data_IF_873621866082
#
_entry.id   IF_873621866082
#
_cell.length_a   1.000
_cell.length_b   1.000
_cell.length_c   1.000
_cell.angle_alpha   90.00
_cell.angle_beta   90.00
_cell.angle_gamma   90.00
#
_symmetry.space_group_name_H-M   'P 1'
#
loop_
_entity.id
_entity.type
_entity.pdbx_description
1 polymer ?
#
# COMPACT_ATOMS: atom_id res chain seq x y z
N UNK A 1 -10.65 -19.71 6.14
CA UNK A 1 -9.78 -18.41 5.90
C UNK A 1 -8.88 -18.02 6.96
N UNK A 2 -7.90 -17.63 6.68
CA UNK A 2 -6.93 -16.73 7.37
C UNK A 2 -6.93 -15.67 7.37
N UNK A 3 -6.15 -14.46 8.29
CA UNK A 3 -5.97 -13.38 8.42
C UNK A 3 -5.18 -12.92 9.24
N UNK A 4 -4.18 -11.95 8.38
CA UNK A 4 -2.67 -11.49 9.18
C UNK A 4 -2.48 -10.07 8.30
N UNK A 5 -1.96 -9.58 9.47
CA UNK A 5 -1.57 -8.47 9.55
C UNK A 5 -0.20 -7.85 9.33
N UNK A 6 0.15 -7.24 8.22
CA UNK A 6 1.79 -7.05 8.63
C UNK A 6 1.63 -5.57 7.88
N UNK A 7 2.55 -4.53 8.68
CA UNK A 7 3.07 -2.92 8.40
C UNK A 7 3.71 -3.08 7.60
N UNK A 8 4.51 -2.37 6.73
CA UNK A 8 4.94 -2.05 5.48
C UNK A 8 5.02 -0.35 5.91
N UNK A 9 6.56 -0.02 5.99
CA UNK A 9 7.06 1.31 6.13
C UNK A 9 7.94 1.38 4.70
N UNK A 10 7.41 2.25 4.00
CA UNK A 10 7.92 2.87 2.67
C UNK A 10 8.11 4.23 2.80
N UNK A 11 7.79 4.70 3.80
CA UNK A 11 7.61 6.70 3.58
C UNK A 11 7.64 7.43 4.97
N UNK A 12 8.46 8.55 4.66
CA UNK A 12 8.80 9.66 5.70
C UNK A 12 8.11 10.72 5.16
N UNK A 13 6.56 11.41 5.81
CA UNK A 13 6.17 12.34 4.88
C UNK A 13 5.67 12.33 3.88
N UNK A 14 5.47 12.28 2.80
CA UNK A 14 5.08 12.35 1.26
C UNK A 14 6.37 12.10 0.51
N UNK A 15 7.58 11.44 1.22
CA UNK A 15 8.72 10.78 0.35
C UNK A 15 8.97 9.11 0.77
N UNK A 16 8.84 8.56 -0.70
CA UNK A 16 9.41 7.27 -0.07
C UNK A 16 10.93 7.08 0.10
N UNK A 17 11.20 6.60 1.51
CA UNK A 17 12.67 5.81 1.81
C UNK A 17 13.19 5.12 1.61
N UNK A 18 12.06 4.22 0.00
CA UNK A 18 13.20 3.12 -0.17
C UNK A 18 13.46 1.84 0.56
N UNK A 19 13.73 1.75 1.83
CA UNK A 19 14.05 0.04 2.37
C UNK A 19 12.28 0.41 3.07
N UNK A 20 12.27 -1.45 2.95
CA UNK A 20 11.08 -1.84 3.69
C UNK A 20 11.34 -2.77 4.79
N UNK A 21 10.49 -1.83 5.50
CA UNK A 21 10.83 -2.69 7.05
C UNK A 21 9.23 -3.74 7.19
N UNK A 22 9.59 -4.99 7.14
CA UNK A 22 7.93 -5.77 7.87
C UNK A 22 8.14 -5.68 8.61
N UNK A 23 6.91 -4.54 9.37
CA UNK A 23 7.14 -5.20 11.35
C UNK A 23 5.55 -5.50 11.25
N UNK A 24 5.69 -6.62 12.37
CA UNK A 24 4.63 -7.24 12.74
C UNK A 24 3.89 -8.38 11.42
N UNK A 25 2.91 -8.92 12.07
CA UNK A 25 2.90 -10.60 11.43
C UNK A 25 3.01 -11.61 11.89
N UNK A 26 2.04 -12.61 11.34
CA UNK A 26 2.82 -14.15 11.57
C UNK A 26 4.01 -14.58 10.65
N UNK A 27 5.38 -15.32 11.09
CA UNK A 27 6.24 -15.92 10.81
C UNK A 27 5.94 -16.05 9.27
N UNK A 28 5.92 -15.46 8.16
CA UNK A 28 6.24 -15.89 6.81
C UNK A 28 6.33 -16.53 6.34
N UNK A 29 7.24 -17.84 6.84
CA UNK A 29 6.97 -19.34 7.13
C UNK A 29 5.91 -20.18 6.68
N UNK A 30 5.00 -19.47 7.36
CA UNK A 30 3.35 -20.23 7.60
C UNK A 30 2.70 -19.83 6.25
N UNK A 31 3.34 -18.99 5.52
CA UNK A 31 2.59 -18.95 3.82
C UNK A 31 2.98 -20.51 2.82
N UNK A 32 3.89 -20.87 2.86
CA UNK A 32 4.40 -21.80 2.35
C UNK A 32 3.34 -22.85 1.73
N UNK A 33 3.44 -22.87 0.45
CA UNK A 33 2.11 -23.73 -0.14
C UNK A 33 1.12 -23.22 -0.21
N UNK A 34 0.85 -21.94 0.49
CA UNK A 34 -0.68 -21.39 0.51
C UNK A 34 -1.31 -20.57 -0.75
N UNK A 35 -2.30 -20.20 -0.85
CA UNK A 35 -2.72 -18.85 -1.94
C UNK A 35 -2.97 -18.06 -0.83
N UNK A 36 -1.98 -16.73 -1.73
CA UNK A 36 -2.08 -15.56 -0.27
C UNK A 36 -2.94 -14.16 -1.64
N UNK A 37 -3.77 -14.01 -0.68
CA UNK A 37 -4.39 -12.44 -1.32
C UNK A 37 -3.39 -11.45 -0.45
N UNK A 38 -3.33 -10.57 -1.25
CA UNK A 38 -2.85 -9.70 -0.34
C UNK A 38 -3.63 -8.37 -0.87
N UNK A 39 -4.29 -7.28 -0.18
CA UNK A 39 -4.69 -6.30 0.18
C UNK A 39 -4.24 -5.09 0.31
N UNK A 40 -3.90 -4.33 -0.61
CA UNK A 40 -3.25 -2.74 0.01
C UNK A 40 -4.70 -1.87 -0.79
N UNK A 41 -4.75 -0.68 0.37
CA UNK A 41 -5.37 0.97 0.24
C UNK A 41 -4.72 1.33 -1.31
N UNK A 42 -3.59 1.68 -1.56
CA UNK A 42 -3.14 2.33 -2.58
C UNK A 42 -2.10 2.02 -3.55
N UNK A 43 -1.74 1.65 -4.56
CA UNK A 43 -0.58 0.91 -5.71
C UNK A 43 0.06 3.23 -5.96
N UNK A 44 0.83 3.61 -5.51
CA UNK A 44 1.50 4.71 -5.94
C UNK A 44 2.45 4.42 -6.98
N UNK A 45 3.67 4.51 -6.75
CA UNK A 45 4.62 3.89 -7.64
C UNK A 45 5.01 2.71 -8.27
N UNK A 46 4.47 1.67 -6.50
CA UNK A 46 4.51 0.31 -6.74
C UNK A 46 5.88 -0.62 -6.47
N UNK A 47 7.08 0.28 -5.89
CA UNK A 47 7.86 0.15 -5.43
C UNK A 47 7.71 -0.86 -3.55
N UNK A 48 6.52 -0.40 -3.04
CA UNK A 48 5.95 -1.06 -1.80
C UNK A 48 5.35 -2.56 -2.10
N UNK A 49 4.83 -3.09 -3.26
CA UNK A 49 4.50 -3.70 -3.60
C UNK A 49 5.33 -5.06 -4.18
N UNK A 50 6.27 -4.47 -5.17
CA UNK A 50 7.54 -4.89 -5.77
C UNK A 50 7.97 -5.37 -4.94
N UNK A 51 8.89 -5.20 -3.84
CA UNK A 51 9.36 -5.54 -2.61
C UNK A 51 8.92 -6.43 -2.32
N UNK A 52 7.99 -6.28 -1.38
CA UNK A 52 6.85 -7.45 -0.50
C UNK A 52 6.74 -8.81 -1.52
N UNK A 53 6.36 -8.77 -3.27
CA UNK A 53 6.28 -9.44 -3.42
C UNK A 53 7.75 -10.72 -4.02
N UNK A 54 8.91 -9.84 -3.46
CA UNK A 54 10.30 -10.46 -4.19
C UNK A 54 10.23 -11.01 -2.47
N UNK A 55 9.96 -10.37 -1.64
CA UNK A 55 10.23 -11.05 -0.28
C UNK A 55 9.32 -12.01 0.18
N UNK A 56 8.07 -12.24 -0.34
CA UNK A 56 7.33 -13.53 -0.27
C UNK A 56 7.49 -14.30 -1.04
N UNK A 57 7.90 -14.24 -2.20
CA UNK A 57 8.84 -15.38 -3.17
C UNK A 57 9.75 -16.50 -2.37
N UNK A 58 10.34 -15.75 -1.51
CA UNK A 58 11.53 -17.02 -0.65
C UNK A 58 11.04 -17.41 -0.07
N UNK A 59 9.33 -17.60 0.49
CA UNK A 59 8.69 -18.80 1.55
C UNK A 59 7.76 -19.49 0.04
N UNK A 60 7.61 -19.33 -0.44
CA UNK A 60 7.16 -20.64 -1.94
C UNK A 60 5.85 -20.79 -1.55
N UNK A 61 4.90 -19.69 -1.86
CA UNK A 61 3.38 -19.63 -1.56
C UNK A 61 3.05 -20.31 -2.69
N UNK A 62 1.99 -20.91 -2.70
CA UNK A 62 1.72 -21.82 -4.09
C UNK A 62 0.89 -20.61 -5.13
N UNK A 63 0.12 -19.62 -4.95
CA UNK A 63 -0.05 -18.38 -5.53
C UNK A 63 -0.15 -17.03 -4.68
N UNK A 64 0.28 -16.48 -5.53
CA UNK A 64 -0.02 -14.85 -4.70
C UNK A 64 -0.67 -13.81 -5.55
N UNK A 65 -1.94 -13.26 -4.94
CA UNK A 65 -2.49 -12.48 -5.62
C UNK A 65 -3.03 -11.15 -5.09
N UNK A 66 -3.35 -10.18 -5.72
CA UNK A 66 -2.59 -8.54 -5.00
C UNK A 66 -4.04 -7.78 -5.56
N UNK A 67 -5.08 -7.19 -4.51
CA UNK A 67 -5.90 -6.53 -4.64
C UNK A 67 -5.59 -5.05 -4.62
N UNK A 68 -6.45 -4.09 -5.01
CA UNK A 68 -6.05 -2.65 -4.38
C UNK A 68 -7.10 -2.04 -4.44
N UNK A 69 -7.47 -0.98 -4.06
CA UNK A 69 -8.40 0.07 -4.09
C UNK A 69 -8.42 1.03 -4.92
N UNK A 70 -7.12 1.37 -5.13
CA UNK A 70 -6.75 2.48 -5.72
C UNK A 70 -5.22 2.43 -6.08
N UNK A 71 -5.17 2.96 -7.59
CA UNK A 71 -3.79 2.84 -8.24
C UNK A 71 -3.58 3.82 -8.88
N UNK A 72 -2.53 4.67 -8.86
CA UNK A 72 -2.55 6.61 -9.39
C UNK A 72 -1.87 5.92 -10.79
N UNK A 73 -2.80 6.41 -11.55
CA UNK A 73 -1.76 7.16 -12.86
C UNK A 73 -0.72 8.25 -12.43
N UNK A 74 0.37 8.02 -11.93
CA UNK A 74 1.65 8.44 -12.27
C UNK A 74 2.69 8.24 -12.85
N UNK A 75 3.96 9.27 -13.68
CA UNK A 75 4.67 8.84 -14.65
C UNK A 75 5.87 8.47 -13.33
N UNK A 76 5.92 8.51 -12.15
CA UNK A 76 6.68 7.70 -11.20
C UNK A 76 6.65 6.23 -11.07
N UNK A 77 5.22 5.83 -11.73
CA UNK A 77 4.94 4.06 -11.49
C UNK A 77 6.31 2.87 -12.56
N UNK A 78 6.66 2.41 -11.68
CA UNK A 78 7.36 1.44 -12.12
C UNK A 78 6.89 0.22 -12.84
N UNK A 79 5.44 0.80 -13.47
CA UNK A 79 4.84 -0.12 -14.33
C UNK A 79 4.26 -1.50 -13.52
N UNK A 80 4.36 -1.29 -12.21
CA UNK A 80 3.76 -2.68 -11.45
C UNK A 80 1.83 -2.67 -11.28
N UNK A 81 1.19 -3.34 -11.74
CA UNK A 81 0.07 -3.98 -11.55
C UNK A 81 -0.98 -4.81 -10.83
N UNK A 82 -1.52 -4.73 -10.14
CA UNK A 82 -2.37 -5.27 -9.24
C UNK A 82 -3.18 -6.46 -10.03
N UNK A 83 -3.39 -8.02 -9.22
CA UNK A 83 -4.49 -8.34 -10.25
C UNK A 83 -6.05 -7.83 -10.02
N UNK A 84 -5.89 -7.32 -9.03
CA UNK A 84 -7.68 -6.96 -9.22
C UNK A 84 -7.61 -5.46 -8.91
N UNK A 85 -8.09 -4.15 -9.58
CA UNK A 85 -8.40 -2.95 -9.31
C UNK A 85 -9.65 -2.60 -9.09
N UNK A 86 -9.50 -1.84 -7.69
CA UNK A 86 -10.90 -0.69 -8.02
C UNK A 86 -11.15 -0.03 -8.44
N UNK A 87 -10.03 1.11 -8.41
CA UNK A 87 -10.11 2.71 -9.43
C UNK A 87 -8.59 2.77 -9.58
N UNK A 88 -8.86 3.10 -10.72
CA UNK A 88 -7.56 3.95 -11.14
C UNK A 88 -7.82 5.71 -11.24
N UNK A 89 -7.02 6.18 -10.08
CA UNK A 89 -6.82 7.82 -10.09
C UNK A 89 -5.90 8.57 -10.89
N UNK A 90 -6.13 10.05 -10.44
CA UNK A 90 -4.82 10.54 -11.25
C UNK A 90 -3.71 10.50 -9.87
N UNK A 91 -2.92 11.03 -10.03
CA UNK A 91 -1.37 11.80 -9.20
C UNK A 91 -1.71 12.34 -8.92
N UNK A 92 -2.66 12.85 -7.58
CA UNK A 92 -3.05 13.75 -6.25
C UNK A 92 -2.73 12.64 -5.23
N UNK A 93 -2.54 13.92 -4.47
CA UNK A 93 -2.34 13.11 -2.97
C UNK A 93 -3.77 13.04 -2.09
N UNK A 94 -4.17 12.04 -2.04
CA UNK A 94 -5.80 11.48 -1.06
C UNK A 94 -5.77 10.96 0.04
N UNK A 95 -6.67 11.23 0.88
CA UNK A 95 -6.95 10.77 2.56
C UNK A 95 -8.60 10.39 2.52
N UNK A 96 -8.76 10.23 3.17
CA UNK A 96 -10.21 9.01 3.44
C UNK A 96 -9.86 7.37 3.25
N UNK A 97 -10.84 7.15 3.53
CA UNK A 97 -11.25 5.56 3.73
C UNK A 97 -10.27 4.91 3.88
N UNK A 98 -9.27 5.22 5.14
CA UNK A 98 -8.30 4.66 6.10
C UNK A 98 -6.84 5.19 5.40
N UNK A 99 -6.83 6.10 3.59
CA UNK A 99 -5.80 6.87 3.58
C UNK A 99 -5.53 7.73 4.23
N UNK A 100 -4.72 8.44 4.42
CA UNK A 100 -3.79 9.70 5.90
C UNK A 100 -2.56 10.51 5.23
N UNK A 101 -2.99 11.60 6.02
CA UNK A 101 -1.98 12.43 5.94
C UNK A 101 -1.36 12.58 7.51
N UNK A 102 0.05 12.38 7.36
CA UNK A 102 0.54 12.16 9.10
C UNK A 102 -0.42 11.80 10.02
N UNK A 103 -1.02 10.49 9.79
CA UNK A 103 -2.14 10.08 10.54
C UNK A 103 -3.28 10.34 10.68
N UNK A 104 -3.78 12.00 10.29
CA UNK A 104 -5.21 12.79 9.94
C UNK A 104 -5.52 11.99 8.84
N UNK A 105 -7.01 12.30 9.28
CA UNK A 105 -8.39 11.93 7.86
C UNK A 105 -8.77 10.35 7.72
N UNK A 106 -8.13 9.35 8.35
CA UNK A 106 -8.35 7.99 8.15
C UNK A 106 -10.18 8.06 8.52
N UNK A 107 -10.45 8.87 9.24
CA UNK A 107 -11.93 8.91 9.95
C UNK A 107 -12.92 9.56 8.58
N UNK A 108 -12.19 10.27 7.77
CA UNK A 108 -13.09 10.58 6.84
C UNK A 108 -13.77 9.31 5.93
N UNK A 109 -15.26 9.16 5.43
CA UNK A 109 -15.40 8.85 4.97
C UNK A 109 -15.54 8.40 3.33
N UNK A 110 -14.87 9.72 2.73
CA UNK A 110 -15.16 9.54 1.50
C UNK A 110 -13.55 9.95 1.06
N UNK A 111 -13.33 9.46 0.36
CA UNK A 111 -11.93 9.43 -0.40
C UNK A 111 -11.97 11.17 -0.97
N UNK A 112 -10.93 11.85 -0.56
CA UNK A 112 -10.68 13.40 -1.29
C UNK A 112 -9.82 13.62 -1.31
N UNK A 113 -8.98 14.37 -2.22
CA UNK A 113 -7.88 15.17 -2.58
C UNK A 113 -7.78 16.27 -0.93
N UNK A 114 -6.15 16.38 -0.74
CA UNK A 114 -5.80 17.16 0.71
C UNK A 114 -5.60 18.17 -0.08
N UNK A 115 -6.59 19.53 0.42
CA UNK A 115 -5.94 20.96 0.10
C UNK A 115 -4.60 21.52 0.54
N UNK A 116 -3.86 22.46 0.11
CA UNK A 116 -2.61 22.73 0.46
C UNK A 116 -2.77 23.53 1.85
N UNK A 117 -3.87 24.34 2.25
CA UNK A 117 -3.88 24.29 3.95
C UNK A 117 -3.83 23.41 4.93
N UNK A 118 -4.79 22.25 4.12
CA UNK A 118 -4.69 20.72 5.06
C UNK A 118 -3.29 20.32 5.10
N UNK A 119 -2.23 20.37 4.05
CA UNK A 119 -1.23 19.94 3.92
C UNK A 119 -0.34 20.43 5.01
N UNK A 120 -0.51 21.92 4.87
CA UNK A 120 0.67 22.86 5.94
C UNK A 120 -0.22 22.82 7.77
N UNK A 121 -1.34 22.59 7.78
CA UNK A 121 -1.74 22.46 9.45
C UNK A 121 -1.62 21.26 9.67
N UNK A 122 -1.53 20.22 8.79
CA UNK A 122 -0.88 19.01 9.61
C UNK A 122 0.63 18.47 9.06
N UNK A 123 1.22 19.17 8.67
CA UNK A 123 2.72 19.16 8.41
C UNK A 123 3.37 18.55 9.40
N UNK A 124 4.28 17.76 9.55
CA UNK A 124 5.34 17.28 10.71
C UNK A 124 6.61 18.02 10.91
#
# INVERSE_FOLDING_TARGET
MTVDFIRLKSYCNDQSTGEIKVIGGDDLSSLTGKNVLIVEDIIDTGKTMKTLLELLKQYKPKMVKVASLLVKRTPRSIGYRPDFVGFEVPDKFVVGYALDYNEYFRDLNHICVISESGKEKYKA
#
